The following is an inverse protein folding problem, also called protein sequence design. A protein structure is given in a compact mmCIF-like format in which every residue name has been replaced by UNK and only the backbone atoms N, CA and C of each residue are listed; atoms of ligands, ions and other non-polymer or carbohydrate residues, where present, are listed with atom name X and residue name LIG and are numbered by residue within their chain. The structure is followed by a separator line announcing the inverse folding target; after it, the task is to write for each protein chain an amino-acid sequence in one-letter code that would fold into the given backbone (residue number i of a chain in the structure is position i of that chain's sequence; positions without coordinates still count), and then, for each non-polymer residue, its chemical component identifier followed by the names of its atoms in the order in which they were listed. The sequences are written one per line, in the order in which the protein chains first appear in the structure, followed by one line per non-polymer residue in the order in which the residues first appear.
data_IF_593805070595
#
_entry.id   IF_593805070595
#
_cell.length_a   1.000
_cell.length_b   1.000
_cell.length_c   1.000
_cell.angle_alpha   90.00
_cell.angle_beta   90.00
_cell.angle_gamma   90.00
#
_symmetry.space_group_name_H-M   'P 1'
#
loop_
_entity.id
_entity.type
_entity.pdbx_description
1 polymer ?
#
# COMPACT_ATOMS: atom_id res chain seq x y z
N UNK A 1 -0.78 25.47 -8.91
CA UNK A 1 -1.14 24.02 -9.12
C UNK A 1 0.08 23.38 -9.81
N UNK A 2 0.39 22.14 -9.16
CA UNK A 2 1.12 20.97 -9.94
C UNK A 2 1.03 20.28 -11.04
N UNK A 3 2.02 20.15 -11.56
CA UNK A 3 2.38 19.89 -13.29
C UNK A 3 2.06 18.16 -13.22
N UNK A 4 1.82 18.04 -14.28
CA UNK A 4 1.47 16.30 -14.46
C UNK A 4 2.84 15.37 -13.79
N UNK A 5 4.18 16.08 -14.17
CA UNK A 5 5.42 15.11 -14.05
C UNK A 5 5.88 15.57 -12.38
N UNK A 6 5.43 16.32 -11.87
CA UNK A 6 5.55 17.01 -10.30
C UNK A 6 4.57 15.38 -9.48
N UNK A 7 3.07 15.46 -9.88
CA UNK A 7 1.97 14.49 -8.92
C UNK A 7 2.61 13.13 -9.88
N UNK A 8 3.26 13.18 -10.59
CA UNK A 8 3.66 11.63 -11.16
C UNK A 8 4.96 10.95 -9.59
N UNK A 9 5.73 11.86 -9.90
CA UNK A 9 6.75 11.77 -8.75
C UNK A 9 6.21 11.40 -7.39
N UNK A 10 4.96 12.50 -6.98
CA UNK A 10 4.31 12.38 -5.78
C UNK A 10 3.96 10.71 -5.47
N UNK A 11 3.36 10.33 -7.03
CA UNK A 11 2.66 8.94 -6.79
C UNK A 11 3.55 7.61 -6.51
N UNK A 12 4.80 8.17 -7.26
CA UNK A 12 5.69 7.11 -7.19
C UNK A 12 6.44 7.01 -6.05
N UNK A 13 6.96 7.73 -5.16
CA UNK A 13 7.67 8.25 -4.01
C UNK A 13 6.19 7.83 -3.14
N UNK A 14 5.57 7.68 -3.10
CA UNK A 14 4.60 7.45 -2.17
C UNK A 14 3.96 5.43 -2.09
N UNK A 15 3.85 5.51 -3.25
CA UNK A 15 4.06 3.73 -3.52
C UNK A 15 5.34 2.91 -3.41
N UNK A 16 6.36 3.64 -3.61
CA UNK A 16 7.65 3.23 -3.43
C UNK A 16 8.32 3.14 -1.69
N UNK A 17 7.35 4.34 -0.97
CA UNK A 17 7.77 4.22 0.40
C UNK A 17 6.75 3.46 1.17
N UNK A 18 5.30 2.74 0.47
CA UNK A 18 4.69 1.56 0.99
C UNK A 18 5.30 0.25 0.92
N UNK A 19 5.62 0.30 -0.41
CA UNK A 19 7.07 -1.04 -0.13
C UNK A 19 8.51 -1.02 0.64
N UNK A 20 8.71 0.24 0.53
CA UNK A 20 10.21 -0.11 1.65
C UNK A 20 9.84 0.12 2.64
N UNK A 21 9.09 0.55 3.74
CA UNK A 21 8.69 0.41 5.02
C UNK A 21 7.92 -0.20 5.19
N UNK A 22 6.73 -0.73 4.20
CA UNK A 22 5.55 -1.83 4.80
C UNK A 22 6.49 -3.62 3.97
N UNK A 23 6.58 -3.76 2.87
CA UNK A 23 7.41 -5.03 2.49
C UNK A 23 8.44 -5.38 3.32
N UNK A 24 9.40 -4.18 3.62
CA UNK A 24 10.43 -4.31 3.90
C UNK A 24 10.21 -4.86 5.79
N UNK A 25 9.39 -4.15 6.62
CA UNK A 25 9.23 -4.24 8.16
C UNK A 25 8.63 -5.90 7.63
N UNK A 26 8.34 -6.44 7.16
CA UNK A 26 8.02 -8.03 6.80
C UNK A 26 9.58 -8.79 6.98
N UNK A 27 10.47 -8.47 5.93
CA UNK A 27 11.51 -8.84 5.77
C UNK A 27 12.83 -8.83 7.39
N UNK A 28 12.41 -7.24 7.70
CA UNK A 28 13.20 -7.23 9.14
C UNK A 28 12.31 -8.28 9.92
N UNK A 29 11.31 -8.49 10.39
CA UNK A 29 10.53 -9.19 11.09
C UNK A 29 11.15 -10.50 11.10
N UNK A 30 11.35 -10.86 9.76
CA UNK A 30 11.93 -12.61 9.30
C UNK A 30 13.46 -12.26 9.88
N UNK A 31 14.18 -11.23 9.45
CA UNK A 31 15.63 -11.27 9.63
C UNK A 31 15.61 -11.57 11.27
N UNK A 32 15.28 -11.08 12.27
CA UNK A 32 14.97 -10.86 13.12
C UNK A 32 14.89 -12.42 13.95
N UNK A 33 13.83 -13.54 12.85
CA UNK A 33 14.05 -14.83 13.75
C UNK A 33 13.30 -15.27 14.91
N UNK A 34 12.33 -14.70 15.50
CA UNK A 34 11.90 -14.56 16.47
C UNK A 34 12.68 -14.11 17.62
N UNK A 35 13.94 -13.57 18.06
CA UNK A 35 14.41 -12.81 19.00
C UNK A 35 13.92 -11.63 18.54
N UNK A 36 12.42 -11.50 19.36
CA UNK A 36 12.07 -9.79 19.56
C UNK A 36 11.57 -8.74 18.27
N UNK A 37 10.90 -10.25 17.44
CA UNK A 37 10.13 -9.52 16.63
C UNK A 37 9.49 -8.57 16.68
N UNK A 38 8.72 -7.94 16.19
CA UNK A 38 7.48 -7.12 16.29
C UNK A 38 6.36 -7.13 15.94
N UNK A 39 5.77 -8.59 15.00
CA UNK A 39 4.90 -9.03 14.52
C UNK A 39 3.96 -8.73 13.55
N UNK A 40 2.78 -8.93 13.51
CA UNK A 40 1.84 -8.66 13.02
C UNK A 40 1.44 -7.00 13.16
N UNK A 41 1.44 -6.87 14.12
CA UNK A 41 1.14 -5.28 14.82
C UNK A 41 2.36 -4.17 14.22
N UNK A 42 3.52 -4.83 14.41
CA UNK A 42 4.33 -3.93 14.16
C UNK A 42 4.23 -3.63 12.32
N UNK A 43 4.31 -4.75 11.57
CA UNK A 43 3.70 -4.94 10.02
C UNK A 43 2.66 -4.40 10.14
N UNK A 44 1.79 -4.25 10.53
CA UNK A 44 0.31 -3.54 10.35
C UNK A 44 0.59 -1.90 10.40
N UNK A 45 1.15 -1.33 11.16
CA UNK A 45 1.40 -0.09 12.13
C UNK A 45 2.98 0.71 10.92
N UNK A 46 4.01 -0.70 9.92
CA UNK A 46 4.88 -0.12 9.24
C UNK A 46 3.96 0.25 7.93
N UNK A 47 3.45 0.10 7.31
CA UNK A 47 2.66 -0.02 6.22
C UNK A 47 1.69 1.42 6.39
N UNK A 48 0.46 0.97 7.83
CA UNK A 48 -0.16 2.62 8.04
C UNK A 48 0.35 3.68 8.36
N UNK A 49 1.39 3.96 8.67
CA UNK A 49 2.42 4.75 9.27
C UNK A 49 2.88 5.27 8.08
N UNK A 50 3.79 4.25 6.87
CA UNK A 50 3.93 5.13 5.55
C UNK A 50 3.15 5.58 4.60
N UNK A 51 2.21 5.16 4.63
CA UNK A 51 0.81 5.63 4.06
C UNK A 51 0.14 7.10 4.42
N UNK A 52 0.26 6.91 6.44
CA UNK A 52 -0.48 8.36 6.62
C UNK A 52 0.85 9.17 6.41
N UNK A 53 1.64 9.15 6.90
CA UNK A 53 2.90 10.04 6.36
C UNK A 53 3.14 10.78 4.81
N UNK A 54 3.31 9.68 4.07
CA UNK A 54 3.17 10.11 2.81
C UNK A 54 1.81 10.56 2.09
N UNK A 55 0.66 10.62 2.66
CA UNK A 55 -0.20 11.31 2.41
C UNK A 55 -0.17 12.57 2.81
N UNK A 56 0.32 12.98 3.79
CA UNK A 56 0.59 14.08 4.96
C UNK A 56 1.31 14.76 3.96
N UNK A 57 2.58 14.58 3.56
CA UNK A 57 3.86 15.04 3.04
C UNK A 57 3.36 15.33 1.68
N UNK A 58 3.26 14.42 0.98
CA UNK A 58 2.57 14.84 -0.53
C UNK A 58 1.37 14.57 -1.48
N UNK A 59 0.12 14.24 -0.29
CA UNK A 59 -1.49 14.35 -0.81
C UNK A 59 -1.97 15.77 -1.23
N UNK A 60 -1.06 17.08 -0.96
CA UNK A 60 -1.55 17.79 -1.91
C UNK A 60 -0.46 18.30 -2.76
N UNK A 61 0.21 17.29 -3.50
CA UNK A 61 0.48 17.63 -4.68
C UNK A 61 -0.13 16.46 -5.39
N UNK A 62 -0.57 15.60 -5.51
CA UNK A 62 -0.96 14.39 -6.50
C UNK A 62 -2.38 14.09 -6.21
N UNK A 63 -2.62 14.30 -4.65
CA UNK A 63 -4.03 13.32 -4.56
C UNK A 63 -3.79 12.62 -3.33
N UNK A 64 -2.30 11.53 -3.50
CA UNK A 64 -1.67 11.32 -2.41
C UNK A 64 -2.29 9.51 -2.63
N UNK A 65 -2.46 9.35 -4.08
CA UNK A 65 -3.26 8.02 -4.21
C UNK A 65 -2.44 6.77 -3.74
N UNK A 66 -1.88 6.82 -3.97
CA UNK A 66 -0.52 5.33 -3.82
C UNK A 66 -0.74 4.28 -4.03
N UNK A 67 -1.64 3.84 -5.03
CA UNK A 67 -2.84 2.70 -4.61
C UNK A 67 -3.89 2.64 -6.10
N UNK A 68 -3.40 2.12 -6.60
CA UNK A 68 -4.46 1.61 -7.95
C UNK A 68 -6.16 1.29 -7.36
N UNK A 69 -6.42 0.64 -6.37
CA UNK A 69 -7.80 1.07 -5.60
C UNK A 69 -7.84 2.28 -5.53
N UNK A 70 -7.57 3.28 -4.98
CA UNK A 70 -7.99 4.25 -4.33
C UNK A 70 -8.26 5.12 -5.61
N UNK A 71 -7.25 5.15 -6.94
CA UNK A 71 -7.41 5.88 -8.32
C UNK A 71 -8.46 5.44 -8.93
N UNK A 72 -8.63 4.17 -8.95
CA UNK A 72 -10.31 3.82 -9.59
C UNK A 72 -11.28 4.44 -8.95
N UNK A 73 -11.25 4.92 -7.72
CA UNK A 73 -12.28 5.35 -7.21
C UNK A 73 -12.63 7.11 -7.41
N UNK A 74 -11.38 7.43 -7.39
CA UNK A 74 -11.32 9.05 -8.23
C UNK A 74 -11.83 9.18 -9.32
N UNK A 75 -11.31 7.75 -10.51
CA UNK A 75 -11.27 8.01 -11.83
C UNK A 75 -13.10 7.45 -12.37
N UNK A 76 -13.93 6.44 -11.22
CA UNK A 76 -15.28 6.93 -11.37
C UNK A 76 -16.39 7.69 -10.52
N UNK A 77 -15.59 8.06 -9.99
CA UNK A 77 -16.54 9.30 -9.60
C UNK A 77 -15.80 11.14 -10.17
N UNK A 78 -15.32 10.75 -11.58
CA UNK A 78 -14.52 11.91 -12.42
C UNK A 78 -14.21 12.74 -11.80
N UNK A 79 -13.19 12.95 -10.80
CA UNK A 79 -12.16 13.29 -10.23
C UNK A 79 -10.85 13.52 -10.72
N UNK A 80 -10.73 12.24 -11.57
CA UNK A 80 -9.32 12.23 -12.05
C UNK A 80 -9.62 11.70 -13.68
N UNK A 81 -9.15 11.98 -14.66
CA UNK A 81 -9.64 11.81 -16.05
C UNK A 81 -8.64 11.19 -16.35
N UNK A 82 -9.29 9.76 -17.71
CA UNK A 82 -8.27 8.64 -17.80
C UNK A 82 -6.84 8.62 -18.17
N UNK A 83 -6.51 9.40 -18.68
CA UNK A 83 -4.85 9.62 -19.06
C UNK A 83 -4.21 9.92 -17.86
N UNK A 84 -5.00 10.41 -16.91
CA UNK A 84 -3.88 10.73 -15.79
C UNK A 84 -4.35 9.29 -14.70
N UNK A 85 -5.78 8.74 -15.09
CA UNK A 85 -5.55 7.67 -14.29
C UNK A 85 -4.16 6.38 -14.53
N UNK A 86 -3.80 6.29 -15.84
CA UNK A 86 -3.52 5.33 -16.67
C UNK A 86 -1.96 5.84 -16.10
N UNK A 87 -1.67 7.42 -16.22
CA UNK A 87 -0.07 7.74 -15.76
C UNK A 87 0.10 7.61 -14.28
N UNK A 88 -0.63 7.60 -13.22
CA UNK A 88 -1.00 7.37 -11.54
C UNK A 88 -0.19 5.71 -11.67
N UNK A 89 -1.40 5.11 -12.22
CA UNK A 89 -1.21 3.77 -12.18
C UNK A 89 0.35 3.06 -12.73
N UNK A 90 1.07 3.80 -13.77
CA UNK A 90 1.93 3.54 -14.39
C UNK A 90 3.35 3.65 -12.69
N UNK A 91 3.26 4.80 -12.78
CA UNK A 91 3.98 5.89 -11.79
C UNK A 91 3.74 5.04 -10.23
N UNK A 92 2.70 4.33 -9.66
CA UNK A 92 2.43 3.46 -8.40
C UNK A 92 3.35 2.06 -9.15
N UNK A 93 3.26 1.71 -9.89
CA UNK A 93 3.72 0.11 -10.58
C UNK A 93 5.14 0.16 -10.24
N UNK A 94 5.85 1.37 -10.96
CA UNK A 94 7.11 1.34 -11.35
C UNK A 94 7.73 1.87 -9.33
N UNK A 95 6.51 2.73 -8.55
CA UNK A 95 7.32 3.04 -7.68
C UNK A 95 7.25 1.61 -6.72
N UNK A 96 6.26 0.57 -6.68
CA UNK A 96 6.59 -0.49 -6.13
C UNK A 96 7.64 -1.23 -6.66
N UNK A 97 7.93 -1.53 -8.05
CA UNK A 97 8.68 -1.79 -8.60
C UNK A 97 9.91 -1.91 -8.17
N UNK A 98 10.42 -0.93 -7.85
CA UNK A 98 11.50 -0.11 -7.60
C UNK A 98 12.23 -0.32 -6.42
N UNK A 99 11.03 -0.06 -5.49
CA UNK A 99 11.14 -0.21 -3.98
C UNK A 99 11.08 -1.99 -3.55
N UNK A 100 10.98 -2.73 -4.28
CA UNK A 100 10.81 -4.63 -3.98
C UNK A 100 12.11 -4.53 -4.61
N UNK A 101 13.07 -4.52 -5.77
CA UNK A 101 14.51 -4.73 -6.39
C UNK A 101 15.00 -4.06 -5.31
N UNK A 102 14.99 -2.86 -5.01
CA UNK A 102 15.86 -2.05 -3.78
C UNK A 102 15.89 -2.92 -2.72
N UNK A 103 14.93 -3.14 -2.03
CA UNK A 103 14.68 -4.38 -0.58
C UNK A 103 15.52 -5.69 -1.10
N UNK A 104 15.07 -6.41 -2.31
CA UNK A 104 15.96 -7.24 -2.84
C UNK A 104 17.31 -7.77 -2.95
N UNK A 105 18.17 -6.30 -3.43
CA UNK A 105 19.09 -6.01 -3.58
C UNK A 105 20.07 -5.69 -2.12
N UNK A 106 19.51 -4.88 -0.93
CA UNK A 106 19.82 -4.68 0.17
C UNK A 106 19.87 -5.85 1.35
N UNK A 107 18.45 -6.44 1.64
CA UNK A 107 18.33 -7.16 2.61
C UNK A 107 19.33 -9.20 1.98
N UNK A 108 19.95 -9.59 3.08
CA UNK A 108 20.41 -10.97 2.76
C UNK A 108 19.15 -12.02 2.25
N UNK A 109 19.67 -12.52 1.09
CA UNK A 109 18.82 -13.42 -0.13
C UNK A 109 18.02 -14.36 1.23
N UNK A 110 18.38 -15.24 1.61
CA UNK A 110 17.42 -16.11 2.59
C UNK A 110 16.46 -15.47 3.33
N UNK A 111 16.50 -14.19 3.99
CA UNK A 111 15.72 -13.70 4.42
C UNK A 111 14.25 -12.88 3.68
N UNK A 112 14.69 -12.41 2.48
CA UNK A 112 13.71 -11.91 1.82
C UNK A 112 12.99 -13.20 0.90
N UNK A 113 13.87 -14.47 0.57
CA UNK A 113 13.03 -15.39 0.08
C UNK A 113 11.89 -16.07 1.14
N UNK A 114 12.33 -15.99 2.45
CA UNK A 114 11.59 -16.79 3.08
C UNK A 114 9.98 -16.36 3.61
N UNK A 115 10.00 -15.17 2.66
CA UNK A 115 8.52 -14.40 2.98
C UNK A 115 8.28 -13.80 1.88
N UNK A 116 9.17 -14.31 0.94
CA UNK A 116 8.90 -13.68 -0.90
C UNK A 116 8.22 -12.34 -0.77
N UNK A 117 10.36 -11.95 -0.48
CA UNK A 117 10.00 -10.00 -0.47
C UNK A 117 8.19 -9.40 0.15
N UNK A 118 7.76 -10.28 1.31
CA UNK A 118 6.78 -9.45 1.45
C UNK A 118 4.85 -9.35 0.78
N UNK A 119 5.37 -10.59 -0.35
CA UNK A 119 4.33 -10.89 -1.26
C UNK A 119 2.61 -11.28 -0.61
N UNK A 120 1.85 -10.04 -0.72
CA UNK A 120 0.26 -10.93 -0.30
C UNK A 120 0.25 -12.27 -0.46
N UNK A 121 -0.15 -13.13 0.27
CA UNK A 121 -0.47 -14.39 -0.20
C UNK A 121 -1.52 -14.76 0.62
N UNK A 122 -2.91 -15.55 -0.63
CA UNK A 122 -3.89 -16.48 0.27
C UNK A 122 -3.47 -17.55 1.19
N UNK A 123 -3.72 -17.59 2.56
CA UNK A 123 -3.59 -18.79 3.19
C UNK A 123 -4.29 -20.05 2.69
N UNK A 124 -3.89 -21.61 2.81
CA UNK A 124 -3.43 -22.81 1.95
C UNK A 124 -4.72 -23.23 2.44
N UNK A 125 -5.44 -22.85 3.63
CA UNK A 125 -6.67 -23.22 4.49
C UNK A 125 -7.75 -22.02 4.13
N UNK A 126 -7.80 -21.52 3.31
CA UNK A 126 -8.61 -20.26 3.40
C UNK A 126 -9.58 -19.95 2.09
N UNK A 127 -10.63 -20.26 1.78
CA UNK A 127 -10.94 -20.32 1.01
C UNK A 127 -10.69 -18.96 -0.51
N UNK A 128 -10.65 -18.87 -1.83
CA UNK A 128 -10.26 -18.38 -2.93
C UNK A 128 -11.61 -16.83 -2.93
N UNK A 129 -12.69 -17.51 -2.69
CA UNK A 129 -14.00 -16.35 -2.85
C UNK A 129 -14.13 -15.36 -1.61
N UNK A 130 -13.66 -16.57 -0.01
CA UNK A 130 -13.09 -15.28 1.25
C UNK A 130 -12.41 -14.65 1.04
N UNK A 131 -11.38 -14.89 0.32
CA UNK A 131 -9.95 -14.09 0.15
C UNK A 131 -10.40 -13.04 -0.60
N UNK A 132 -11.31 -13.01 -1.86
CA UNK A 132 -11.22 -11.87 -2.04
C UNK A 132 -12.29 -10.88 -1.82
N UNK A 133 -13.66 -11.57 -1.27
CA UNK A 133 -14.47 -10.90 -0.09
C UNK A 133 -13.90 -9.97 0.85
N UNK A 134 -12.85 -10.74 1.27
CA UNK A 134 -12.02 -9.52 2.83
C UNK A 134 -11.55 -8.93 1.75
N UNK A 135 -10.07 -8.74 1.18
CA UNK A 135 -9.90 -7.53 0.44
C UNK A 135 -10.68 -6.65 0.09
N UNK A 136 -11.72 -7.04 -0.70
CA UNK A 136 -12.95 -6.18 -1.63
C UNK A 136 -13.36 -5.16 -0.25
N UNK A 137 -13.95 -5.87 0.99
CA UNK A 137 -14.57 -4.79 1.96
C UNK A 137 -13.25 -4.11 2.71
N UNK A 138 -11.58 -4.83 2.87
CA UNK A 138 -10.77 -3.69 3.57
C UNK A 138 -10.46 -2.75 3.01
N UNK A 139 -9.86 -2.86 1.51
CA UNK A 139 -10.12 -1.83 0.33
C UNK A 139 -11.68 -0.84 0.56
N UNK A 140 -12.50 -1.27 0.35
CA UNK A 140 -13.81 -0.59 0.63
C UNK A 140 -13.71 0.70 1.93
N UNK A 141 -13.41 -0.04 2.91
CA UNK A 141 -13.15 0.79 4.28
C UNK A 141 -11.95 1.84 3.69
N UNK A 142 -11.00 1.30 3.11
CA UNK A 142 -9.43 2.50 3.00
C UNK A 142 -10.44 3.56 1.85
N UNK A 143 -11.07 3.30 0.52
CA UNK A 143 -11.35 3.94 0.13
C UNK A 143 -12.49 5.26 0.36
N UNK A 144 -13.39 4.48 1.63
CA UNK A 144 -14.38 5.17 2.04
C UNK A 144 -13.73 6.49 2.80
N UNK A 145 -12.54 5.98 3.77
CA UNK A 145 -11.54 6.94 4.32
C UNK A 145 -11.44 7.88 3.70
N UNK A 146 -10.21 7.57 2.76
CA UNK A 146 -10.24 8.60 1.63
C UNK A 146 -11.14 9.52 1.36
N UNK A 147 -12.17 8.62 0.55
CA UNK A 147 -13.27 9.92 0.45
C UNK A 147 -14.03 10.99 1.44
N UNK A 148 -14.37 10.17 2.76
CA UNK A 148 -14.53 10.84 3.52
C UNK A 148 -13.70 12.21 4.38
N UNK A 149 -12.55 11.60 4.14
CA UNK A 149 -11.81 12.28 5.01
C UNK A 149 -10.77 13.62 4.42
N UNK A 150 -10.30 13.17 2.58
CA UNK A 150 -9.34 13.82 1.88
C UNK A 150 -10.27 14.86 0.67
N UNK A 151 -11.72 14.09 0.55
CA UNK A 151 -12.22 14.50 -0.68
C UNK A 151 -13.76 15.10 -0.19
N UNK A 152 -14.43 14.85 0.92
CA UNK A 152 -15.35 15.49 0.99
C UNK A 152 -15.16 17.06 1.67
N UNK A 153 -15.51 17.71 1.31
CA UNK A 153 -15.58 19.13 1.98
C UNK A 153 -16.36 19.64 3.41
N UNK A 154 -17.11 18.67 3.46
CA UNK A 154 -17.94 18.40 4.64
C UNK A 154 -17.26 17.49 5.93
N UNK A 155 -16.16 16.80 5.27
CA UNK A 155 -15.11 16.46 6.09
C UNK A 155 -14.29 17.18 7.57
N UNK A 156 -14.59 16.83 8.27
CA UNK A 156 -14.71 18.36 9.72
C UNK A 156 -12.82 18.03 10.28
N UNK A 157 -12.19 17.00 9.50
CA UNK A 157 -10.89 16.55 9.78
C UNK A 157 -9.53 16.58 8.90
N UNK A 158 -9.72 17.43 7.85
CA UNK A 158 -8.82 17.49 6.37
C UNK A 158 -7.55 17.36 6.85
N UNK A 159 -6.71 17.93 7.71
CA UNK A 159 -5.57 18.39 8.08
C UNK A 159 -4.73 16.73 8.66
N UNK A 160 -5.83 15.52 9.42
CA UNK A 160 -5.34 14.82 9.92
C UNK A 160 -5.26 13.42 9.04
N UNK A 161 -6.07 13.81 7.85
CA UNK A 161 -6.58 12.67 6.43
C UNK A 161 -5.50 12.00 6.50
N UNK A 162 -4.24 12.13 5.55
CA UNK A 162 -3.67 11.55 6.61
C UNK A 162 -3.26 10.12 7.22
N UNK A 163 -3.33 10.03 8.43
CA UNK A 163 -3.20 9.67 9.50
C UNK A 163 -4.84 8.86 9.53
N UNK A 164 -5.57 9.51 9.15
CA UNK A 164 -6.77 8.62 9.27
C UNK A 164 -6.75 7.30 7.95
N UNK A 165 -6.74 7.74 6.99
CA UNK A 165 -6.16 7.30 5.75
C UNK A 165 -5.19 5.44 6.29
N UNK A 166 -4.02 6.28 6.60
CA UNK A 166 -2.94 5.00 7.09
C UNK A 166 -3.61 3.93 8.56
N UNK A 167 -4.45 4.25 9.10
CA UNK A 167 -4.55 3.87 10.45
C UNK A 167 -5.65 2.78 9.75
N UNK A 168 -6.34 2.93 8.62
CA UNK A 168 -7.27 2.49 8.13
C UNK A 168 -6.67 1.34 7.51
N UNK A 169 -5.32 0.93 6.67
CA UNK A 169 -4.33 0.32 6.19
C UNK A 169 -4.35 -0.71 7.24
N UNK A 170 -3.76 -0.32 8.61
CA UNK A 170 -3.60 -0.79 10.07
C UNK A 170 -4.06 -1.76 10.31
N UNK A 171 -5.73 -1.36 10.18
CA UNK A 171 -6.63 -2.20 10.62
C UNK A 171 -6.87 -3.39 9.79
N UNK A 172 -7.08 -3.15 8.42
CA UNK A 172 -6.68 -3.91 6.91
C UNK A 172 -5.48 -4.97 7.16
N UNK A 173 -4.61 -4.73 7.81
CA UNK A 173 -3.55 -5.67 7.75
C UNK A 173 -3.70 -6.33 8.88
N UNK A 174 -4.17 -5.80 10.15
CA UNK A 174 -4.24 -6.16 11.48
C UNK A 174 -5.42 -7.73 11.20
N UNK A 175 -6.67 -7.44 9.85
CA UNK A 175 -7.31 -8.41 10.09
C UNK A 175 -7.16 -9.69 8.53
N UNK A 176 -6.88 -8.55 7.36
CA UNK A 176 -6.41 -9.59 6.04
C UNK A 176 -4.68 -10.29 6.13
N UNK A 177 -3.91 -9.44 6.86
CA UNK A 177 -2.54 -10.05 6.96
C UNK A 177 -2.40 -11.70 7.24
N UNK A 178 -2.96 -12.13 8.39
CA UNK A 178 -2.74 -13.65 7.99
C UNK A 178 -3.67 -14.46 7.36
N UNK A 179 -4.81 -14.12 6.52
CA UNK A 179 -6.03 -14.77 6.03
C UNK A 179 -5.45 -14.53 3.96
N UNK A 180 -4.97 -13.30 3.56
CA UNK A 180 -4.68 -13.09 2.18
C UNK A 180 -3.16 -12.22 1.98
N UNK A 181 -2.60 -12.02 3.20
CA UNK A 181 -1.26 -10.87 3.38
C UNK A 181 -1.34 -9.52 3.58
N UNK A 182 -3.02 -9.18 3.41
CA UNK A 182 -3.29 -7.74 3.74
C UNK A 182 -2.95 -6.91 2.35
N UNK A 183 -3.12 -7.61 0.87
CA UNK A 183 -3.13 -6.29 0.51
C UNK A 183 -3.51 -5.22 0.40
N UNK A 184 -4.79 -5.07 -0.10
CA UNK A 184 -5.70 -3.29 -0.17
C UNK A 184 -5.26 -2.60 -1.28
N UNK A 185 -3.99 -3.28 -2.07
CA UNK A 185 -3.68 -1.86 -3.00
C UNK A 185 -2.79 -2.98 -3.76
N UNK A 186 -3.20 -3.31 -5.06
CA UNK A 186 -2.49 -3.90 -6.15
C UNK A 186 -1.18 -3.14 -6.63
N UNK A 187 -0.52 -2.57 -6.76
CA UNK A 187 0.89 -2.12 -6.24
C UNK A 187 1.59 -2.45 -5.60
N UNK A 188 0.63 -2.93 -3.76
CA UNK A 188 1.00 -3.57 -2.80
C UNK A 188 1.87 -4.91 -3.46
N UNK A 189 0.84 -5.63 -3.95
CA UNK A 189 1.11 -6.89 -4.21
C UNK A 189 2.18 -6.87 -5.47
N UNK A 190 1.87 -6.15 -6.50
CA UNK A 190 2.23 -6.54 -7.66
C UNK A 190 4.16 -6.37 -7.71
N UNK A 191 4.77 -5.35 -6.90
CA UNK A 191 5.87 -5.02 -7.27
C UNK A 191 6.85 -6.18 -6.77
N UNK A 192 6.40 -6.43 -4.98
CA UNK A 192 7.33 -7.77 -4.59
C UNK A 192 7.03 -8.52 -5.31
N UNK A 193 5.60 -9.23 -5.99
CA UNK A 193 5.33 -10.66 -6.78
C UNK A 193 6.22 -10.29 -7.96
N UNK A 194 6.80 -9.19 -8.59
CA UNK A 194 6.87 -9.70 -9.84
C UNK A 194 8.71 -9.63 -9.17
N UNK A 195 9.45 -8.71 -8.17
CA UNK A 195 10.62 -8.55 -7.83
C UNK A 195 11.42 -10.38 -7.61
N UNK A 196 10.38 -10.86 -6.75
CA UNK A 196 10.00 -12.24 -6.20
C UNK A 196 10.10 -13.14 -6.91
N UNK A 197 9.38 -12.97 -8.00
CA UNK A 197 8.81 -13.94 -9.30
C UNK A 197 7.68 -15.05 -8.69
N UNK A 198 6.72 -14.40 -7.46
CA UNK A 198 5.87 -15.16 -6.88
C UNK A 198 4.49 -14.99 -6.89
N UNK A 199 3.66 -15.35 -7.20
CA UNK A 199 2.27 -15.16 -7.77
C UNK A 199 1.36 -15.86 -7.14
#
# INVERSE_FOLDING_TARGET
MYNTSQKLIAEFLGTFALIFFGAGSICADQYLHGAGGFGLLGIALAHGLAIGIMVSAMGHISGGHFNPAVTIGFWVTKRLNTVDTILYWAAQLVGAIAAAFLLKAIIPEDTWRAVALGTPELASDFPLWAGMALEAVTTFFLVLVVFATAVDEKGAFRSISGFGIGLTITLGILVAGPLTGGALNPARFFGPALAATHW
#
